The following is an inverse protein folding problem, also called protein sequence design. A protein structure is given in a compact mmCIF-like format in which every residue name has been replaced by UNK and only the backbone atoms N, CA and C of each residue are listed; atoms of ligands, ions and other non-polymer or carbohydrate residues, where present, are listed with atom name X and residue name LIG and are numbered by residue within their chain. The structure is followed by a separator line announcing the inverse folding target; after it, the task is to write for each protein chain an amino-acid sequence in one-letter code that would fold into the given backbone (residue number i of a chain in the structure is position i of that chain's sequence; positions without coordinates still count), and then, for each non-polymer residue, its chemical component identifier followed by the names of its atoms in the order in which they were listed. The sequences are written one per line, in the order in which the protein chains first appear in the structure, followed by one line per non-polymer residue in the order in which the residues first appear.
data_IF_657759033027
#
_entry.id   IF_657759033027
#
_cell.length_a   1.000
_cell.length_b   1.000
_cell.length_c   1.000
_cell.angle_alpha   90.00
_cell.angle_beta   90.00
_cell.angle_gamma   90.00
#
_symmetry.space_group_name_H-M   'P 1'
#
loop_
_entity.id
_entity.type
_entity.pdbx_description
1 polymer ?
#
# COMPACT_ATOMS: atom_id res chain seq x y z
N UNK A 1 23.19 12.07 -6.64
CA UNK A 1 22.66 11.29 -6.43
C UNK A 1 21.64 11.17 -5.44
N UNK A 2 19.96 10.62 -5.20
CA UNK A 2 19.53 9.72 -5.38
C UNK A 2 18.30 9.44 -6.34
N UNK A 3 17.92 9.01 -7.36
CA UNK A 3 17.16 8.63 -7.84
C UNK A 3 15.47 9.08 -6.86
N UNK A 4 14.44 10.06 -7.40
CA UNK A 4 12.98 9.95 -6.41
C UNK A 4 12.72 8.45 -7.00
N UNK A 5 12.39 7.68 -6.34
CA UNK A 5 11.86 6.21 -6.31
C UNK A 5 10.39 6.55 -5.93
N UNK A 6 9.91 6.29 -7.03
CA UNK A 6 8.24 6.05 -6.92
C UNK A 6 8.19 4.76 -5.63
N UNK A 7 7.07 5.63 -4.45
CA UNK A 7 7.27 4.85 -3.35
C UNK A 7 6.82 2.92 -4.22
N UNK A 8 7.39 2.04 -4.23
CA UNK A 8 7.09 0.31 -4.42
C UNK A 8 6.55 0.27 -3.75
N UNK A 9 5.71 -0.94 -3.79
CA UNK A 9 4.75 -1.40 -2.90
C UNK A 9 5.26 -2.45 -1.87
N UNK A 10 6.61 -2.91 -1.77
CA UNK A 10 7.47 -3.40 -0.95
C UNK A 10 8.11 -2.98 -0.04
N UNK A 11 8.68 -1.15 -0.47
CA UNK A 11 8.81 -0.11 0.40
C UNK A 11 7.22 0.60 1.53
N UNK A 12 6.41 1.10 0.85
CA UNK A 12 5.05 0.48 1.63
C UNK A 12 5.15 -0.18 2.63
N UNK A 13 5.22 -1.27 2.41
CA UNK A 13 5.09 -2.23 3.11
C UNK A 13 5.94 -2.61 4.50
N UNK A 14 7.29 -2.77 4.04
CA UNK A 14 8.26 -2.32 5.74
C UNK A 14 8.38 -1.74 5.92
N UNK A 15 7.70 0.04 5.34
CA UNK A 15 7.00 1.32 6.33
C UNK A 15 6.10 0.59 7.58
N UNK A 16 5.58 0.00 7.09
CA UNK A 16 4.21 -0.71 7.91
C UNK A 16 4.11 -0.70 8.69
N UNK A 17 5.09 -2.48 8.42
CA UNK A 17 5.73 -2.95 9.54
C UNK A 17 6.84 -2.53 10.46
N UNK A 18 7.28 -1.28 10.08
CA UNK A 18 7.93 -0.52 11.32
C UNK A 18 6.78 0.54 12.04
N UNK A 19 5.99 0.70 11.13
CA UNK A 19 5.00 1.33 12.28
C UNK A 19 4.02 0.52 13.16
N UNK A 20 3.59 -0.28 12.74
CA UNK A 20 3.16 -1.85 13.36
C UNK A 20 3.84 -1.81 14.99
N UNK A 21 5.19 -2.35 14.72
CA UNK A 21 6.06 -2.53 15.76
C UNK A 21 6.60 -1.67 16.75
N UNK A 22 6.70 -0.22 16.16
CA UNK A 22 6.63 1.14 17.15
C UNK A 22 5.40 0.48 17.82
N UNK A 23 4.17 0.60 17.59
CA UNK A 23 2.73 0.66 18.42
C UNK A 23 3.06 -0.38 19.02
N UNK A 24 3.15 -1.79 18.68
CA UNK A 24 3.38 -2.77 19.30
C UNK A 24 4.68 -2.79 20.47
N UNK A 25 5.70 -1.85 20.43
CA UNK A 25 6.43 -1.43 21.65
C UNK A 25 5.74 -0.82 22.67
N UNK A 26 4.36 -0.02 22.79
CA UNK A 26 3.94 0.59 23.53
C UNK A 26 4.50 1.67 24.33
N UNK A 27 5.41 2.07 24.19
CA UNK A 27 6.49 3.03 24.78
C UNK A 27 6.30 4.35 24.38
N UNK A 28 5.23 4.81 23.24
CA UNK A 28 4.42 6.23 22.33
C UNK A 28 3.57 6.50 22.95
N UNK A 29 3.29 7.73 22.99
CA UNK A 29 2.32 8.74 23.76
C UNK A 29 1.19 8.62 23.06
N UNK A 30 0.01 8.56 23.16
CA UNK A 30 -1.32 8.75 22.70
C UNK A 30 -1.33 9.64 21.64
N UNK A 31 -0.61 10.68 21.61
CA UNK A 31 -0.42 11.68 20.22
C UNK A 31 0.22 10.91 18.99
N UNK A 32 1.69 10.63 19.18
CA UNK A 32 2.54 9.19 18.46
C UNK A 32 1.92 8.48 17.67
N UNK A 33 1.20 7.73 18.67
CA UNK A 33 0.03 6.61 18.34
C UNK A 33 -1.34 7.27 16.98
N UNK A 34 -1.62 8.34 17.63
CA UNK A 34 -2.71 8.85 16.61
C UNK A 34 -1.82 9.09 15.04
N UNK A 35 -0.64 9.59 15.15
CA UNK A 35 0.03 9.88 13.93
C UNK A 35 0.63 8.96 12.89
N UNK A 36 1.02 7.93 13.89
CA UNK A 36 1.28 6.43 13.58
C UNK A 36 0.31 5.54 12.37
N UNK A 37 -0.66 5.70 13.49
CA UNK A 37 -2.26 4.95 12.71
C UNK A 37 -2.38 5.57 11.87
N UNK A 38 -2.37 7.10 11.48
CA UNK A 38 -2.78 7.69 10.24
C UNK A 38 -1.76 7.40 9.00
N UNK A 39 -0.39 7.66 9.34
CA UNK A 39 0.84 7.05 8.34
C UNK A 39 0.47 5.75 8.32
N UNK A 40 0.45 4.53 8.74
CA UNK A 40 -0.19 3.16 8.70
C UNK A 40 -1.36 3.22 7.51
N UNK A 41 -2.70 4.00 7.76
CA UNK A 41 -3.76 4.39 7.06
C UNK A 41 -3.61 4.40 5.75
N UNK A 42 -2.57 5.82 5.28
CA UNK A 42 -1.92 6.76 4.22
C UNK A 42 -1.39 5.09 3.01
N UNK A 43 -0.83 4.33 4.08
CA UNK A 43 -0.13 3.31 3.41
C UNK A 43 -0.86 2.37 2.96
N UNK A 44 -1.75 1.28 3.51
CA UNK A 44 -2.71 0.61 3.09
C UNK A 44 -3.75 1.64 1.87
N UNK A 45 -3.97 2.38 1.88
CA UNK A 45 -4.97 3.29 1.18
C UNK A 45 -3.99 3.04 -0.25
N UNK A 46 -3.03 3.22 -0.23
CA UNK A 46 -1.41 3.49 -1.52
C UNK A 46 -1.59 2.32 -2.00
N UNK A 47 -1.12 0.84 -0.74
CA UNK A 47 -1.37 -0.92 -1.44
C UNK A 47 -2.59 -1.38 -2.07
N UNK A 48 -3.37 -0.44 -1.34
CA UNK A 48 -5.11 -0.72 -2.06
C UNK A 48 -5.31 -0.21 -3.25
N UNK A 49 -4.99 1.20 -3.75
CA UNK A 49 -4.90 1.57 -4.65
C UNK A 49 -4.16 0.82 -5.88
N UNK A 50 -3.00 0.36 -5.68
CA UNK A 50 -2.36 -0.36 -6.63
C UNK A 50 -2.79 -1.84 -6.88
N UNK A 51 -3.40 -2.50 -5.82
CA UNK A 51 -3.79 -4.08 -5.68
C UNK A 51 -5.05 -3.45 -6.62
N UNK A 52 -6.12 -2.84 -6.67
CA UNK A 52 -7.24 -2.38 -7.63
C UNK A 52 -6.60 -1.87 -9.18
N UNK A 53 -6.07 -0.87 -9.39
CA UNK A 53 -5.69 -0.70 -10.24
C UNK A 53 -4.79 -2.18 -11.32
N UNK A 54 -3.97 -3.09 -10.33
CA UNK A 54 -3.68 -4.08 -11.49
C UNK A 54 -4.84 -5.05 -11.56
N UNK A 55 -5.56 -5.15 -10.57
CA UNK A 55 -7.24 -6.30 -10.62
C UNK A 55 -7.87 -5.45 -11.86
N UNK A 56 -8.23 -4.48 -11.90
CA UNK A 56 -8.85 -3.77 -12.70
C UNK A 56 -8.13 -3.74 -14.21
N UNK A 57 -6.63 -4.30 -14.40
CA UNK A 57 -5.98 -4.46 -15.74
C UNK A 57 -6.21 -5.42 -16.11
N UNK A 58 -6.34 -6.67 -15.21
CA UNK A 58 -6.39 -7.97 -15.47
C UNK A 58 -7.76 -8.41 -16.17
N UNK A 59 -9.06 -7.90 -15.10
CA UNK A 59 -10.26 -7.96 -15.47
C UNK A 59 -10.28 -7.27 -17.21
N UNK A 60 -9.77 -5.94 -17.13
CA UNK A 60 -9.99 -5.45 -18.78
C UNK A 60 -9.55 -6.34 -19.93
N UNK A 61 -8.03 -7.16 -19.66
CA UNK A 61 -7.25 -8.15 -20.35
C UNK A 61 -8.08 -9.60 -20.74
N UNK A 62 -9.03 -9.98 -19.52
CA UNK A 62 -9.40 -11.01 -19.42
C UNK A 62 -11.18 -10.73 -20.00
N UNK A 63 -11.39 -9.56 -19.88
CA UNK A 63 -12.83 -9.18 -20.84
C UNK A 63 -12.60 -9.29 -22.56
N UNK A 64 -11.49 -8.63 -22.81
CA UNK A 64 -11.04 -8.48 -24.10
C UNK A 64 -10.53 -10.18 -24.67
N UNK A 65 -9.97 -10.62 -23.98
CA UNK A 65 -9.72 -11.93 -24.25
C UNK A 65 -11.17 -12.88 -24.50
N UNK A 66 -12.09 -12.44 -23.94
CA UNK A 66 -13.37 -13.54 -24.27
C UNK A 66 -14.18 -12.77 -24.91
N UNK A 67 -13.93 -11.47 -25.61
CA UNK A 67 -14.36 -10.92 -26.79
C UNK A 67 -13.89 -11.07 -28.00
N UNK A 68 -12.61 -12.12 -27.75
CA UNK A 68 -11.89 -12.23 -29.19
C UNK A 68 -11.95 -13.50 -29.34
N UNK A 69 -12.83 -14.36 -28.72
CA UNK A 69 -12.78 -15.57 -29.12
C UNK A 69 -14.10 -15.59 -29.02
N UNK A 70 -15.23 -14.87 -29.69
CA UNK A 70 -16.68 -15.20 -30.27
C UNK A 70 -16.43 -14.10 -31.43
#
# INVERSE_FOLDING_TARGET
MPAKKKETYSQAIERLEKIVRQIDSNELEIDELSEKIKEANEIIAFCTGKLTKADQEIEKLLQEKRLSEE
#
